data_IF_810257645925
#
_entry.id   IF_810257645925
#
_cell.length_a   1.000
_cell.length_b   1.000
_cell.length_c   1.000
_cell.angle_alpha   90.00
_cell.angle_beta   90.00
_cell.angle_gamma   90.00
#
_symmetry.space_group_name_H-M   'P 1'
#
loop_
_entity.id
_entity.type
_entity.pdbx_description
1 polymer ?
#
# COMPACT_ATOMS: atom_id res chain seq x y z
N UNK A 1 -10.28 4.16 -14.10
CA UNK A 1 -10.35 5.18 -13.02
C UNK A 1 -8.69 4.65 -12.21
N UNK A 2 -8.18 5.51 -12.55
CA UNK A 2 -6.41 5.58 -11.52
C UNK A 2 -6.66 5.76 -9.77
N UNK A 3 -7.18 4.09 -9.25
CA UNK A 3 -7.36 4.64 -8.01
C UNK A 3 -6.23 4.40 -6.97
N UNK A 4 -5.03 4.42 -7.56
CA UNK A 4 -3.90 4.30 -6.94
C UNK A 4 -3.69 5.97 -6.37
N UNK A 5 -3.71 6.76 -8.15
CA UNK A 5 -3.20 8.18 -8.07
C UNK A 5 -3.94 8.86 -7.64
N UNK A 6 -5.38 8.45 -7.32
CA UNK A 6 -6.68 9.10 -7.09
C UNK A 6 -6.23 9.18 -5.43
N UNK A 7 -5.88 7.75 -4.87
CA UNK A 7 -5.86 7.63 -3.57
C UNK A 7 -4.61 8.56 -2.99
N UNK A 8 -3.31 8.72 -3.44
CA UNK A 8 -2.19 9.34 -3.39
C UNK A 8 -2.67 11.28 -3.50
N UNK A 9 -3.20 11.05 -4.32
CA UNK A 9 -4.10 12.87 -4.23
C UNK A 9 -4.92 13.36 -3.28
N UNK A 10 -5.53 12.38 -2.88
CA UNK A 10 -6.23 12.47 -1.75
C UNK A 10 -5.00 12.60 -0.96
N UNK A 11 -4.45 11.42 -0.58
CA UNK A 11 -3.80 11.61 0.89
C UNK A 11 -2.81 13.15 0.72
N UNK A 12 -2.20 13.70 -0.03
CA UNK A 12 -1.61 15.69 -0.56
C UNK A 12 -3.06 16.54 0.43
N UNK A 13 -4.07 15.80 -0.43
CA UNK A 13 -5.21 17.16 0.34
C UNK A 13 -5.27 16.88 1.80
N UNK A 14 -5.44 15.90 2.32
CA UNK A 14 -5.61 15.38 3.84
C UNK A 14 -4.30 15.51 4.57
N UNK A 15 -3.38 15.68 3.96
CA UNK A 15 -1.73 16.59 4.66
C UNK A 15 -1.89 18.11 4.63
N UNK A 16 -2.82 18.91 3.91
CA UNK A 16 -2.31 20.22 3.78
C UNK A 16 -3.46 20.78 4.41
N UNK A 17 -4.40 20.02 4.76
CA UNK A 17 -6.05 20.40 5.09
C UNK A 17 -5.55 20.62 7.10
N UNK A 18 -4.84 19.38 7.24
CA UNK A 18 -4.54 19.49 8.48
C UNK A 18 -3.32 20.11 8.90
N UNK A 19 -2.82 20.92 7.87
CA UNK A 19 -1.72 22.10 8.07
C UNK A 19 -2.24 23.34 8.22
N UNK A 20 -3.25 23.39 7.52
CA UNK A 20 -4.55 24.85 7.75
C UNK A 20 -5.08 24.84 9.07
N UNK A 21 -5.27 23.21 9.35
CA UNK A 21 -5.88 23.53 10.97
C UNK A 21 -4.99 23.90 11.89
N UNK A 22 -3.72 23.56 12.16
CA UNK A 22 -2.36 23.77 12.66
C UNK A 22 -2.22 25.15 12.58
N UNK A 23 -2.56 25.89 11.69
CA UNK A 23 -1.59 27.25 11.64
C UNK A 23 -3.36 28.07 11.79
N UNK A 24 -4.32 27.81 11.78
CA UNK A 24 -5.01 28.23 12.36
C UNK A 24 -5.06 28.43 13.99
N UNK A 25 -4.43 27.05 14.41
CA UNK A 25 -4.52 27.65 16.51
C UNK A 25 -3.45 27.85 16.93
N UNK A 26 -2.44 28.48 16.05
CA UNK A 26 -1.12 29.29 16.50
C UNK A 26 -1.71 30.72 16.84
N UNK A 27 -1.22 30.96 18.68
CA UNK A 27 -2.24 31.86 18.74
C UNK A 27 -1.81 33.31 18.39
N UNK A 28 -0.52 33.12 18.28
CA UNK A 28 0.18 34.63 18.09
C UNK A 28 0.80 35.16 16.91
N UNK A 29 0.70 34.79 15.53
CA UNK A 29 0.67 35.01 14.30
C UNK A 29 0.04 34.56 13.16
N UNK A 30 -0.55 35.05 12.44
CA UNK A 30 -0.54 34.41 10.67
C UNK A 30 0.16 34.02 10.27
N UNK A 31 1.23 32.58 9.79
CA UNK A 31 2.09 32.39 8.99
C UNK A 31 1.92 32.28 7.41
N UNK A 32 1.43 33.57 7.16
CA UNK A 32 0.70 33.71 5.47
C UNK A 32 1.68 33.46 4.37
N UNK A 33 2.84 32.69 4.77
CA UNK A 33 3.43 32.14 3.64
C UNK A 33 3.09 30.49 3.50
N UNK A 34 2.71 30.10 5.06
CA UNK A 34 2.90 28.50 5.22
C UNK A 34 0.93 28.26 4.62
N UNK A 35 0.29 29.40 5.17
CA UNK A 35 -0.79 29.44 4.30
C UNK A 35 -1.02 29.57 2.90
N UNK A 36 -0.38 30.72 2.66
CA UNK A 36 -0.31 30.20 0.49
C UNK A 36 -0.04 29.07 -0.08
N UNK A 37 1.23 28.40 0.50
CA UNK A 37 1.42 27.62 0.05
C UNK A 37 1.32 26.12 0.26
N UNK A 38 0.35 25.95 1.45
CA UNK A 38 -0.63 25.52 1.51
C UNK A 38 -2.21 25.12 0.64
N UNK A 39 -2.45 26.40 0.31
CA UNK A 39 -3.44 26.72 -0.36
C UNK A 39 -2.88 26.22 -1.80
N UNK A 40 -1.93 26.63 -2.23
CA UNK A 40 -1.47 26.54 -3.84
C UNK A 40 -1.32 24.96 -3.73
N UNK A 41 -0.98 24.14 -2.87
CA UNK A 41 -0.67 22.67 -3.33
C UNK A 41 -1.92 22.31 -2.91
N UNK A 42 -2.91 22.14 -2.40
CA UNK A 42 -4.25 22.05 -2.64
C UNK A 42 -4.74 22.02 -3.83
N UNK A 43 -4.54 23.58 -4.11
CA UNK A 43 -5.43 23.95 -5.92
C UNK A 43 -4.64 23.33 -6.89
N UNK A 44 -3.56 23.05 -6.46
CA UNK A 44 -3.20 21.89 -7.73
C UNK A 44 -3.46 20.40 -7.69
N UNK A 45 -3.91 20.09 -6.35
CA UNK A 45 -3.88 18.63 -6.51
C UNK A 45 -5.27 18.27 -6.29
N UNK A 46 -6.00 19.24 -6.56
CA UNK A 46 -7.86 19.50 -6.68
C UNK A 46 -7.90 19.74 -8.33
N UNK A 47 -7.04 20.11 -9.06
CA UNK A 47 -7.02 19.96 -10.20
C UNK A 47 -7.07 18.76 -11.16
N UNK A 48 -5.74 17.87 -10.47
CA UNK A 48 -4.77 16.74 -10.70
C UNK A 48 -6.55 15.86 -10.62
N UNK A 49 -6.81 15.87 -9.35
CA UNK A 49 -8.15 15.24 -9.40
C UNK A 49 -9.13 15.03 -10.31
N UNK A 50 -10.06 16.62 -10.29
CA UNK A 50 -10.80 17.09 -11.39
C UNK A 50 -10.00 16.71 -13.30
N UNK A 51 -9.31 16.09 -13.33
CA UNK A 51 -8.88 15.42 -14.36
C UNK A 51 -9.09 14.19 -14.30
N UNK A 52 -8.92 13.48 -13.72
CA UNK A 52 -9.15 11.61 -13.16
C UNK A 52 -10.16 11.51 -12.95
N UNK A 53 -11.25 12.50 -12.21
CA UNK A 53 -12.75 13.15 -12.51
C UNK A 53 -13.44 13.36 -13.49
N UNK A 54 -13.05 13.19 -14.65
CA UNK A 54 -13.63 14.28 -15.72
C UNK A 54 -14.73 14.15 -16.45
N UNK A 55 -15.73 13.26 -15.75
CA UNK A 55 -17.37 12.63 -15.77
C UNK A 55 -18.28 12.97 -14.63
N UNK A 56 -17.36 12.94 -13.53
CA UNK A 56 -18.23 13.37 -12.20
C UNK A 56 -18.52 15.07 -11.82
N UNK A 57 -19.83 15.06 -12.42
CA UNK A 57 -20.40 16.86 -12.48
C UNK A 57 -20.64 16.92 -11.13
N UNK A 58 -20.82 16.19 -9.79
CA UNK A 58 -20.86 16.74 -8.73
C UNK A 58 -19.57 16.79 -7.99
N UNK A 59 -18.68 16.10 -8.80
CA UNK A 59 -17.19 16.58 -8.00
C UNK A 59 -16.71 17.47 -8.82
N UNK A 60 -16.90 17.99 -10.05
CA UNK A 60 -16.72 19.27 -11.05
C UNK A 60 -17.40 20.55 -10.21
N UNK A 61 -18.80 20.58 -9.65
CA UNK A 61 -19.70 21.71 -8.64
C UNK A 61 -18.79 21.85 -7.27
N UNK A 62 -18.60 20.74 -6.75
CA UNK A 62 -17.55 20.66 -5.91
C UNK A 62 -16.42 21.48 -6.07
N UNK A 63 -15.19 21.20 -6.83
CA UNK A 63 -14.14 21.40 -7.65
C UNK A 63 -14.57 23.11 -7.55
N UNK A 64 -15.24 23.55 -8.06
CA UNK A 64 -15.28 24.98 -8.33
C UNK A 64 -15.69 25.61 -6.90
N UNK A 65 -17.17 25.42 -6.44
CA UNK A 65 -16.84 25.45 -4.83
C UNK A 65 -15.69 25.75 -4.24
N UNK A 66 -14.79 24.71 -4.07
CA UNK A 66 -13.09 24.57 -3.86
C UNK A 66 -12.75 26.01 -3.62
N UNK A 67 -12.29 25.95 -5.36
CA UNK A 67 -11.34 27.07 -6.29
C UNK A 67 -11.70 28.13 -5.67
N UNK A 68 -13.60 28.51 -5.63
CA UNK A 68 -13.48 29.87 -4.88
C UNK A 68 -12.97 30.45 -3.67
N UNK A 69 -13.38 29.29 -2.77
CA UNK A 69 -13.35 29.84 -1.20
C UNK A 69 -11.39 29.62 -1.44
N UNK A 70 -10.62 29.04 -2.06
CA UNK A 70 -9.44 29.21 -1.89
C UNK A 70 -8.63 30.73 -2.24
N UNK A 71 -9.58 31.06 -3.66
CA UNK A 71 -9.18 32.29 -3.95
C UNK A 71 -9.72 33.23 -3.61
N UNK A 72 -11.24 33.63 -2.94
CA UNK A 72 -11.42 34.21 -1.50
C UNK A 72 -10.48 34.32 -0.28
N UNK A 73 -9.74 33.16 0.21
CA UNK A 73 -8.79 33.00 1.08
C UNK A 73 -7.57 33.41 1.22
N UNK A 74 -7.48 33.33 -0.11
CA UNK A 74 -5.91 33.87 -0.82
C UNK A 74 -6.01 35.76 -0.50
N UNK A 75 -7.14 36.36 -1.23
CA UNK A 75 -7.64 37.51 -1.43
C UNK A 75 -7.44 38.29 0.50
N UNK A 76 -8.23 37.58 1.77
CA UNK A 76 -8.40 37.90 2.89
C UNK A 76 -6.61 37.52 3.39
N UNK A 77 -5.49 37.04 2.93
CA UNK A 77 -4.48 36.99 3.65
C UNK A 77 -3.49 37.99 3.09
N UNK A 78 -3.43 38.43 2.00
CA UNK A 78 -2.85 39.49 1.29
C UNK A 78 -3.66 40.72 2.22
N UNK A 79 -5.07 41.03 2.47
CA UNK A 79 -5.91 41.90 2.42
C UNK A 79 -6.30 41.99 4.48
N UNK A 80 -5.32 41.00 5.42
CA UNK A 80 -5.33 40.76 6.50
C UNK A 80 -5.65 42.18 7.45
N UNK A 81 -5.15 43.33 6.55
CA UNK A 81 -5.14 44.53 7.86
C UNK A 81 -6.81 45.11 7.65
N UNK A 82 -7.51 44.55 6.59
CA UNK A 82 -9.13 44.96 6.29
C UNK A 82 -9.91 43.91 7.17
N UNK A 83 -9.29 42.67 7.38
CA UNK A 83 -10.51 41.46 7.49
C UNK A 83 -9.96 41.49 9.17
N UNK A 84 -9.36 41.20 9.15
CA UNK A 84 -8.75 41.07 10.73
C UNK A 84 -8.69 39.47 10.56
N UNK A 85 -7.17 38.82 11.45
CA UNK A 85 -6.47 37.49 11.51
C UNK A 85 -7.88 36.72 12.08
N UNK A 86 -8.77 37.00 12.76
CA UNK A 86 -9.94 35.56 13.49
C UNK A 86 -10.53 35.31 12.26
N UNK A 87 -11.79 36.57 11.16
CA UNK A 87 -11.86 36.15 10.33
C UNK A 87 -10.92 35.31 9.32
N UNK A 88 -9.98 35.62 9.20
CA UNK A 88 -8.99 34.49 7.89
C UNK A 88 -8.83 33.25 8.51
N UNK A 89 -8.77 32.85 10.43
CA UNK A 89 -9.09 31.79 10.87
C UNK A 89 -9.99 31.44 10.60
N UNK A 90 -11.62 31.88 10.61
CA UNK A 90 -12.68 30.92 10.38
C UNK A 90 -12.59 30.33 8.83
N UNK A 91 -12.57 31.24 7.89
CA UNK A 91 -12.52 30.66 6.61
C UNK A 91 -11.43 29.60 6.38
N UNK A 92 -10.46 29.55 6.60
CA UNK A 92 -9.39 28.35 6.49
C UNK A 92 -9.80 27.59 7.42
N UNK A 93 -10.34 27.36 8.05
CA UNK A 93 -10.81 26.22 9.44
C UNK A 93 -12.11 25.66 8.38
N UNK A 94 -13.25 26.75 8.04
CA UNK A 94 -14.29 26.75 7.00
C UNK A 94 -13.82 25.79 5.56
N UNK A 95 -12.55 25.69 5.06
CA UNK A 95 -12.41 25.73 3.96
C UNK A 95 -11.73 23.91 4.19
N UNK A 96 -10.48 23.98 5.30
CA UNK A 96 -10.60 22.14 5.87
C UNK A 96 -11.36 21.52 6.32
N UNK A 97 -12.61 22.23 6.71
CA UNK A 97 -14.00 21.17 6.88
C UNK A 97 -14.70 20.82 5.73
N UNK A 98 -14.42 21.68 4.88
CA UNK A 98 -15.42 21.51 3.35
C UNK A 98 -14.10 20.32 2.46
N UNK A 99 -12.97 20.59 2.30
CA UNK A 99 -12.03 19.27 2.04
C UNK A 99 -12.29 18.36 2.56
N UNK A 100 -12.18 18.03 3.74
CA UNK A 100 -12.60 16.60 4.54
C UNK A 100 -13.99 16.15 4.10
N UNK A 101 -14.96 16.89 4.33
CA UNK A 101 -16.60 16.74 3.54
C UNK A 101 -16.15 16.23 2.08
N UNK A 102 -15.12 16.71 1.51
CA UNK A 102 -15.04 16.20 0.22
C UNK A 102 -14.17 14.82 -0.18
N UNK A 103 -13.61 14.17 0.90
CA UNK A 103 -12.62 13.43 0.84
C UNK A 103 -13.19 12.14 1.27
N UNK A 104 -14.42 12.14 2.20
CA UNK A 104 -15.33 11.36 2.89
C UNK A 104 -15.60 10.20 1.45
N UNK A 105 -15.89 11.57 0.16
CA UNK A 105 -16.95 11.34 -1.05
C UNK A 105 -16.27 10.80 -1.99
N UNK A 106 -14.57 11.44 -2.11
CA UNK A 106 -13.64 10.87 -3.28
C UNK A 106 -12.85 9.93 -2.95
N UNK A 107 -12.28 9.71 -1.37
CA UNK A 107 -11.11 8.80 -1.98
C UNK A 107 -11.63 7.54 -1.87
N UNK A 108 -10.47 6.86 -2.66
CA UNK A 108 -11.20 5.34 -3.22
C UNK A 108 -11.56 4.55 -2.13
N UNK A 109 -12.27 3.67 -1.37
CA UNK A 109 -12.74 2.63 -0.62
C UNK A 109 -12.76 1.31 -1.23
N UNK A 110 -11.12 0.79 -0.74
CA UNK A 110 -10.86 -0.57 -0.86
C UNK A 110 -9.62 -0.61 0.46
N UNK A 111 -9.44 -1.76 -0.05
CA UNK A 111 -8.31 -2.39 1.07
C UNK A 111 -7.20 -1.54 0.69
N UNK A 112 -6.13 -1.42 -0.70
CA UNK A 112 -5.44 0.06 -0.57
C UNK A 112 -5.35 0.72 0.12
N UNK A 113 -6.39 1.79 0.11
CA UNK A 113 -6.73 2.87 1.01
C UNK A 113 -6.32 2.51 2.07
N UNK A 114 -6.84 1.53 2.88
CA UNK A 114 -6.81 1.43 4.48
C UNK A 114 -5.07 0.91 4.71
N UNK A 115 -4.78 0.27 3.75
CA UNK A 115 -3.24 -0.29 3.60
C UNK A 115 -2.42 0.96 4.05
N UNK A 116 -2.77 1.66 2.55
CA UNK A 116 -1.41 3.28 2.50
C UNK A 116 -1.93 4.23 3.67
N UNK A 117 -2.71 4.43 4.61
CA UNK A 117 -3.27 4.87 5.65
C UNK A 117 -2.23 4.44 6.90
N UNK A 118 -2.84 2.86 6.64
CA UNK A 118 -1.62 1.89 8.15
C UNK A 118 -0.25 1.92 7.76
N UNK A 119 0.47 2.18 6.43
CA UNK A 119 1.61 2.76 6.52
C UNK A 119 2.01 4.23 6.93
N UNK A 120 1.30 5.03 6.67
CA UNK A 120 1.55 6.28 7.00
C UNK A 120 1.34 6.65 8.52
N UNK A 121 0.41 6.05 9.39
CA UNK A 121 0.41 5.48 10.74
C UNK A 121 1.88 5.51 10.95
N UNK A 122 2.27 4.21 10.70
CA UNK A 122 3.04 3.51 11.22
C UNK A 122 4.56 3.21 10.51
N UNK A 123 4.96 4.42 10.38
CA UNK A 123 6.49 4.81 9.77
C UNK A 123 7.89 3.68 9.81
N UNK A 124 7.71 2.40 10.50
CA UNK A 124 8.39 1.40 10.02
C UNK A 124 8.43 0.71 9.34
N UNK A 125 7.22 0.77 8.63
CA UNK A 125 6.63 0.21 7.45
C UNK A 125 6.98 0.65 6.09
N UNK A 126 7.33 0.21 5.26
CA UNK A 126 7.13 0.68 4.03
C UNK A 126 5.67 0.03 2.82
N UNK A 127 5.79 0.44 1.64
CA UNK A 127 5.06 0.21 0.19
C UNK A 127 5.70 -1.06 0.33
N UNK A 128 6.89 -1.06 0.19
CA UNK A 128 7.81 -2.34 -0.68
C UNK A 128 7.46 -3.53 0.68
N UNK A 129 7.42 -2.97 1.55
CA UNK A 129 7.25 -4.01 2.40
C UNK A 129 6.35 -4.84 3.15
N UNK A 130 5.28 -3.87 2.22
CA UNK A 130 3.86 -4.61 2.73
C UNK A 130 3.47 -5.32 1.55
N UNK A 131 3.94 -5.09 0.29
CA UNK A 131 3.95 -5.83 -1.08
C UNK A 131 4.43 -7.01 -1.09
N UNK A 132 6.10 -6.97 -0.34
CA UNK A 132 6.87 -8.48 -0.30
C UNK A 132 5.89 -9.53 1.04
N UNK A 133 5.11 -8.72 2.48
CA UNK A 133 4.67 -9.90 2.81
C UNK A 133 3.29 -10.17 2.00
N UNK A 134 3.02 -9.75 1.21
CA UNK A 134 1.89 -10.19 0.07
C UNK A 134 2.47 -11.30 -0.73
N UNK A 135 2.97 -10.94 -1.36
CA UNK A 135 3.63 -12.22 -1.90
C UNK A 135 4.62 -13.51 -1.36
N UNK A 136 5.12 -13.18 -0.76
CA UNK A 136 6.11 -14.10 0.56
C UNK A 136 4.74 -14.88 1.21
N UNK A 137 3.43 -14.36 1.97
CA UNK A 137 2.32 -14.95 2.45
C UNK A 137 1.55 -16.11 1.27
N UNK A 138 1.43 -15.66 0.40
CA UNK A 138 0.84 -15.94 -1.17
C UNK A 138 1.30 -17.14 -1.10
N UNK A 139 2.76 -17.13 -1.65
CA UNK A 139 3.65 -18.06 -1.95
C UNK A 139 3.95 -19.37 -0.89
N UNK A 140 3.38 -18.96 0.28
CA UNK A 140 3.23 -19.76 1.48
C UNK A 140 1.96 -20.59 1.67
N UNK A 141 0.68 -19.72 1.06
CA UNK A 141 -0.15 -20.50 1.14
C UNK A 141 -0.35 -21.68 0.41
N UNK A 142 -0.21 -20.72 -1.19
CA UNK A 142 -0.05 -21.97 -1.97
C UNK A 142 0.61 -23.19 -1.79
N UNK A 143 1.88 -23.03 -1.52
CA UNK A 143 2.65 -24.31 -0.94
C UNK A 143 1.86 -25.11 0.50
N UNK A 144 1.04 -24.57 1.62
CA UNK A 144 0.95 -25.45 2.07
C UNK A 144 -0.58 -26.08 1.75
N UNK A 145 -1.45 -25.32 0.94
CA UNK A 145 -2.62 -26.13 0.17
C UNK A 145 -2.19 -27.11 -0.46
N UNK A 146 -1.24 -26.65 -1.78
CA UNK A 146 -0.55 -28.01 -2.33
C UNK A 146 -0.55 -29.51 -0.77
N UNK A 147 0.40 -29.09 -0.46
CA UNK A 147 0.56 -29.93 0.78
C UNK A 147 -0.48 -30.79 1.50
N UNK A 148 -1.76 -29.92 1.71
CA UNK A 148 -2.66 -30.19 2.56
C UNK A 148 -3.50 -31.30 1.65
N UNK A 149 -3.94 -30.68 0.08
CA UNK A 149 -4.57 -31.45 -1.69
C UNK A 149 -4.16 -32.42 -1.44
N UNK A 150 -2.81 -33.02 -1.51
CA UNK A 150 -1.76 -34.11 -2.03
C UNK A 150 -1.92 -35.16 -0.65
N UNK A 151 -1.89 -34.39 0.61
CA UNK A 151 -1.56 -35.42 1.88
C UNK A 151 -0.72 -35.66 1.77
N UNK A 152 0.54 -34.62 1.85
CA UNK A 152 1.58 -34.87 1.34
C UNK A 152 2.61 -35.35 2.75
N UNK A 153 3.22 -36.72 2.81
CA UNK A 153 3.52 -37.25 4.27
C UNK A 153 4.88 -36.57 4.42
N UNK A 154 5.26 -35.48 5.00
CA UNK A 154 6.76 -35.33 4.86
C UNK A 154 7.51 -35.80 5.45
N UNK A 155 7.23 -36.67 6.41
CA UNK A 155 8.39 -37.47 7.41
C UNK A 155 8.20 -39.11 6.15
N UNK A 156 7.84 -39.24 5.76
CA UNK A 156 7.76 -40.20 4.78
C UNK A 156 8.75 -40.27 3.59
N UNK A 157 8.42 -38.83 3.29
CA UNK A 157 9.79 -37.78 2.32
C UNK A 157 10.79 -38.35 3.14
N UNK A 158 11.44 -38.12 4.36
CA UNK A 158 12.58 -38.08 4.89
C UNK A 158 13.08 -36.50 4.97
N UNK A 159 11.83 -35.53 4.83
CA UNK A 159 11.79 -34.27 5.64
C UNK A 159 12.30 -34.56 6.87
N UNK A 160 13.21 -33.88 7.52
CA UNK A 160 13.54 -33.68 8.94
C UNK A 160 13.58 -31.92 9.44
N UNK A 161 12.70 -31.55 10.55
CA UNK A 161 11.98 -30.87 11.04
C UNK A 161 14.01 -29.86 11.58
N UNK A 162 13.32 -28.45 11.16
CA UNK A 162 14.57 -27.41 11.54
C UNK A 162 13.96 -26.88 13.23
N UNK A 163 14.16 -27.70 14.38
CA UNK A 163 13.97 -27.51 15.35
C UNK A 163 12.92 -28.58 15.73
N UNK A 164 12.60 -27.69 17.31
CA UNK A 164 11.22 -28.03 18.07
C UNK A 164 9.62 -28.16 17.57
N UNK A 165 9.83 -27.43 16.97
CA UNK A 165 7.99 -26.89 16.41
C UNK A 165 7.72 -27.16 15.31
N UNK A 166 6.49 -26.89 14.18
CA UNK A 166 6.27 -27.38 12.43
C UNK A 166 7.18 -27.27 11.76
N UNK A 167 6.99 -27.85 11.09
CA UNK A 167 7.55 -27.34 9.62
C UNK A 167 7.96 -26.27 9.02
N UNK A 168 9.23 -25.76 8.73
CA UNK A 168 9.34 -24.45 8.42
C UNK A 168 9.03 -24.52 6.80
N UNK A 169 8.76 -23.38 6.03
CA UNK A 169 8.78 -23.10 4.71
C UNK A 169 10.00 -23.76 3.88
N UNK A 170 11.13 -23.83 4.37
CA UNK A 170 11.93 -24.48 3.30
C UNK A 170 12.05 -25.81 3.73
N UNK A 171 11.51 -26.29 5.16
CA UNK A 171 11.25 -27.94 5.51
C UNK A 171 9.74 -28.82 4.65
N UNK A 172 9.42 -27.60 3.98
CA UNK A 172 7.40 -27.87 3.50
C UNK A 172 8.13 -27.95 2.14
N UNK A 173 8.73 -26.92 1.30
CA UNK A 173 8.78 -26.31 0.21
C UNK A 173 9.80 -27.99 -0.10
N UNK A 174 10.98 -28.31 0.46
CA UNK A 174 11.84 -29.51 0.18
C UNK A 174 10.57 -30.45 0.03
N UNK A 175 9.86 -30.68 0.85
CA UNK A 175 9.03 -31.66 0.92
C UNK A 175 8.41 -31.78 -0.17
N UNK A 176 7.56 -30.33 -0.88
CA UNK A 176 7.02 -30.21 -2.15
C UNK A 176 7.70 -30.86 -3.57
N UNK A 177 9.34 -30.24 -3.32
CA UNK A 177 10.03 -30.93 -4.51
C UNK A 177 10.54 -32.20 -4.24
N UNK A 178 10.84 -32.97 -3.49
CA UNK A 178 10.81 -34.49 -3.05
C UNK A 178 9.21 -35.14 -3.43
N UNK A 179 8.39 -35.02 -3.44
CA UNK A 179 7.08 -35.65 -3.64
C UNK A 179 6.68 -35.54 -5.04
N UNK A 180 7.05 -34.20 -6.06
CA UNK A 180 7.32 -34.22 -7.24
C UNK A 180 8.47 -35.49 -7.92
N UNK A 181 9.70 -35.01 -7.48
CA UNK A 181 10.35 -35.91 -7.72
C UNK A 181 9.47 -37.49 -7.47
N UNK A 182 9.25 -37.95 -6.55
CA UNK A 182 8.53 -39.44 -6.70
C UNK A 182 7.28 -39.61 -7.71
N UNK A 183 6.93 -38.43 -8.13
CA UNK A 183 5.88 -38.95 -9.42
C UNK A 183 6.32 -38.39 -10.75
N UNK A 184 7.68 -38.78 -10.45
CA UNK A 184 8.35 -38.32 -11.77
C UNK A 184 8.71 -36.56 -12.62
N UNK A 185 7.98 -35.83 -11.90
CA UNK A 185 7.72 -34.41 -12.56
C UNK A 185 9.38 -33.85 -11.90
N UNK A 186 10.07 -33.61 -12.84
CA UNK A 186 11.64 -33.19 -12.78
C UNK A 186 10.95 -31.50 -12.47
N UNK A 187 11.65 -30.54 -11.69
CA UNK A 187 11.92 -29.49 -11.13
C UNK A 187 13.45 -29.34 -11.52
N UNK A 188 13.43 -28.15 -12.39
CA UNK A 188 14.56 -27.67 -12.65
C UNK A 188 14.98 -27.45 -11.35
N UNK A 189 16.68 -27.47 -11.56
CA UNK A 189 18.10 -27.36 -10.61
C UNK A 189 17.77 -26.01 -9.73
N UNK A 190 17.76 -24.72 -10.33
CA UNK A 190 17.87 -23.40 -9.71
C UNK A 190 16.68 -23.22 -8.61
N UNK A 191 15.20 -24.02 -9.57
CA UNK A 191 13.91 -24.09 -8.81
C UNK A 191 13.88 -24.76 -7.16
N UNK A 192 14.82 -25.33 -7.56
CA UNK A 192 15.73 -26.26 -6.28
C UNK A 192 16.20 -25.78 -5.14
N UNK A 193 17.11 -25.03 -5.40
CA UNK A 193 17.73 -23.86 -4.33
C UNK A 193 17.00 -22.35 -3.79
N UNK A 194 15.87 -22.36 -4.65
CA UNK A 194 14.94 -21.14 -4.14
C UNK A 194 14.25 -21.44 -2.65
N UNK A 195 14.51 -22.57 -1.84
CA UNK A 195 13.44 -22.44 -0.69
C UNK A 195 14.96 -22.15 0.68
N UNK A 196 15.97 -21.97 0.14
CA UNK A 196 16.86 -21.29 1.17
C UNK A 196 17.05 -19.96 1.00
N UNK A 197 17.21 -19.54 -0.25
CA UNK A 197 17.45 -18.01 -0.66
C UNK A 197 15.88 -17.66 0.08
N UNK A 198 14.54 -17.91 -0.09
CA UNK A 198 13.30 -17.41 0.48
C UNK A 198 13.17 -17.56 1.65
N UNK A 199 13.59 -19.08 2.45
CA UNK A 199 13.63 -18.77 3.90
C UNK A 199 14.14 -17.56 4.57
N UNK A 200 15.42 -16.93 4.58
CA UNK A 200 16.00 -15.72 4.41
C UNK A 200 15.01 -14.72 4.25
N UNK A 201 15.26 -14.65 3.31
CA UNK A 201 14.59 -13.24 2.70
C UNK A 201 13.03 -13.12 3.62
N UNK A 202 12.22 -14.12 3.86
CA UNK A 202 11.31 -14.27 4.19
C UNK A 202 11.49 -13.99 5.96
N UNK A 203 12.38 -14.02 6.57
CA UNK A 203 12.83 -13.80 8.10
C UNK A 203 12.98 -12.88 7.85
N UNK A 204 13.79 -12.41 6.92
CA UNK A 204 14.22 -11.23 7.29
C UNK A 204 12.62 -9.53 7.08
N UNK A 205 12.38 -9.78 6.01
CA UNK A 205 10.90 -9.50 5.82
C UNK A 205 9.73 -9.51 6.97
N UNK A 206 9.73 -10.67 7.54
CA UNK A 206 8.55 -10.40 7.89
C UNK A 206 8.42 -10.90 9.95
N UNK A 207 9.80 -11.10 10.07
CA UNK A 207 10.28 -11.32 11.63
C UNK A 207 11.24 -10.19 12.02
N UNK A 208 12.03 -9.49 10.81
CA UNK A 208 12.84 -8.79 11.30
C UNK A 208 12.68 -7.27 10.52
N UNK A 209 11.73 -7.08 9.98
CA UNK A 209 10.80 -5.62 9.98
C UNK A 209 11.64 -5.77 8.31
N UNK A 210 12.30 -6.08 8.14
CA UNK A 210 13.33 -5.40 6.52
C UNK A 210 12.45 -5.01 5.30
N UNK A 211 12.52 -3.86 5.06
CA UNK A 211 12.45 -3.30 3.98
C UNK A 211 12.80 -3.74 2.79
N UNK A 212 12.47 -4.19 1.65
CA UNK A 212 12.73 -4.46 0.25
C UNK A 212 13.48 -2.99 -0.11
N UNK A 213 14.96 -3.12 -0.95
CA UNK A 213 14.97 -2.16 -2.68
C UNK A 213 14.14 -2.41 -3.40
N UNK A 214 13.94 -1.54 -4.09
CA UNK A 214 13.21 -1.88 -5.39
C UNK A 214 13.28 -3.26 -6.01
N UNK A 215 14.93 -3.23 -6.22
CA UNK A 215 15.50 -4.41 -6.55
C UNK A 215 15.01 -5.96 -6.12
N UNK A 216 15.55 -5.73 -4.89
CA UNK A 216 15.16 -6.75 -3.79
C UNK A 216 13.26 -7.03 -4.01
N UNK A 217 12.37 -6.28 -3.96
CA UNK A 217 10.98 -6.25 -4.22
C UNK A 217 10.77 -6.90 -5.73
N UNK A 218 11.69 -6.47 -6.74
CA UNK A 218 11.38 -6.97 -8.13
C UNK A 218 12.06 -8.65 -8.15
N UNK A 219 12.95 -9.07 -7.07
CA UNK A 219 13.32 -10.16 -7.06
C UNK A 219 12.33 -11.13 -6.61
N UNK A 220 12.28 -10.64 -5.21
CA UNK A 220 10.79 -11.44 -4.58
C UNK A 220 9.46 -11.36 -5.08
N UNK A 221 9.46 -10.74 -5.99
CA UNK A 221 7.66 -10.57 -6.79
C UNK A 221 8.07 -11.61 -8.05
N UNK A 222 8.92 -11.75 -8.82
CA UNK A 222 9.13 -12.82 -9.69
C UNK A 222 9.30 -13.94 -9.28
N UNK A 223 10.27 -14.23 -8.64
CA UNK A 223 10.08 -15.87 -7.74
C UNK A 223 9.09 -16.03 -7.47
N UNK A 224 8.39 -15.07 -6.57
CA UNK A 224 7.54 -15.69 -6.19
C UNK A 224 6.03 -16.44 -7.21
N UNK A 225 5.86 -15.40 -7.79
CA UNK A 225 5.24 -15.77 -9.24
C UNK A 225 5.53 -17.32 -9.75
N UNK A 226 7.03 -17.44 -10.01
CA UNK A 226 7.43 -18.65 -10.31
C UNK A 226 7.30 -20.21 -9.44
N UNK A 227 7.54 -19.23 -7.89
CA UNK A 227 7.13 -20.76 -7.11
C UNK A 227 5.88 -21.09 -7.65
N UNK A 228 4.87 -20.19 -7.23
CA UNK A 228 3.21 -20.30 -7.60
C UNK A 228 2.86 -21.24 -8.51
N UNK A 229 3.72 -20.44 -9.65
CA UNK A 229 3.10 -20.77 -10.74
C UNK A 229 3.73 -22.68 -11.44
N UNK A 230 4.65 -23.07 -10.10
CA UNK A 230 4.93 -24.31 -10.19
C UNK A 230 4.37 -25.13 -9.82
N UNK A 231 3.97 -24.68 -8.61
CA UNK A 231 2.86 -25.55 -7.72
C UNK A 231 1.77 -25.52 -8.20
N UNK A 232 1.19 -24.48 -9.28
CA UNK A 232 -0.20 -24.56 -9.96
C UNK A 232 -0.16 -25.82 -11.37
N UNK A 233 0.96 -25.65 -11.65
CA UNK A 233 1.39 -26.74 -12.84
C UNK A 233 1.87 -28.21 -12.24
N UNK A 234 2.47 -28.19 -11.35
CA UNK A 234 2.08 -29.73 -10.59
C UNK A 234 1.07 -30.21 -10.29
N UNK A 235 -0.04 -29.24 -9.69
CA UNK A 235 -1.32 -29.58 -9.13
C UNK A 235 -1.86 -30.13 -10.54
N UNK A 236 -2.06 -29.06 -11.54
CA UNK A 236 -1.99 -29.68 -13.01
C UNK A 236 -2.17 -31.12 -13.18
N UNK A 237 -0.71 -31.56 -13.30
CA UNK A 237 -0.02 -32.79 -14.03
C UNK A 237 -0.31 -33.82 -13.05
N UNK A 238 -0.86 -33.72 -11.98
CA UNK A 238 -1.19 -34.88 -10.35
C UNK A 238 -2.69 -35.34 -10.44
N UNK A 239 -3.41 -33.77 -11.05
CA UNK A 239 -4.75 -34.27 -11.20
C UNK A 239 -4.86 -34.71 -12.70
N UNK A 240 -4.50 -34.67 -13.82
CA UNK A 240 -4.46 -34.90 -14.98
C UNK A 240 -3.95 -36.59 -15.20
N UNK A 241 -3.08 -36.77 -14.36
CA UNK A 241 -2.70 -38.28 -14.89
C UNK A 241 -2.72 -39.38 -14.08
#
# INVERSE_FOLDING_TARGET
MDDIELSRFCGVIEKESRKLRELVSNENKLEKEAFLNSLNIIESTLSKISALKTNDLNFKSQHLSLQTDISNLRTFLQKEHLYGQEYIKRQAQYLADKLDALLVKIKPKGFLSRLNEFIAKHPQFSENWAVAMVYLGAMEVALNRFLEEFNVNLDELGVRKHGNYDYTFADKYFGFVRYLNHHNIHIPKLEMELPKIFYNIRNKVVHEGYSPSDKDLEFIIEYCERVVGLIEDAERRLKEG
#
